data_IF_204923869026
#
_entry.id   IF_204923869026
#
_cell.length_a   1.000
_cell.length_b   1.000
_cell.length_c   1.000
_cell.angle_alpha   90.00
_cell.angle_beta   90.00
_cell.angle_gamma   90.00
#
_symmetry.space_group_name_H-M   'P 1'
#
loop_
_entity.id
_entity.type
_entity.pdbx_description
1 polymer ?
#
# COMPACT_ATOMS: atom_id res chain seq x y z
N UNK A 1 -39.98 14.32 31.59
CA UNK A 1 -38.72 15.06 32.09
C UNK A 1 -38.71 16.20 31.61
N UNK A 2 -38.75 17.66 32.22
CA UNK A 2 -38.34 18.99 31.84
C UNK A 2 -37.28 19.20 31.64
N UNK A 3 -36.94 19.63 29.62
CA UNK A 3 -35.76 19.72 30.03
C UNK A 3 -35.23 21.24 30.39
N UNK A 4 -33.88 20.91 31.02
CA UNK A 4 -33.48 21.54 32.08
C UNK A 4 -32.88 23.05 32.04
N UNK A 5 -33.13 22.95 30.13
CA UNK A 5 -32.49 24.00 29.17
C UNK A 5 -33.46 25.18 28.74
N UNK A 6 -34.74 24.96 29.38
CA UNK A 6 -36.00 25.89 28.39
C UNK A 6 -35.74 26.85 28.43
N UNK A 7 -35.61 27.81 29.29
CA UNK A 7 -35.54 29.39 29.75
C UNK A 7 -33.62 29.83 29.42
N UNK A 8 -33.07 28.81 28.61
CA UNK A 8 -31.71 29.69 28.65
C UNK A 8 -31.06 28.66 27.32
N UNK A 9 -32.18 28.08 26.62
CA UNK A 9 -31.71 27.52 25.54
C UNK A 9 -30.96 28.31 24.30
N UNK A 10 -31.94 29.47 24.24
CA UNK A 10 -31.11 30.43 22.81
C UNK A 10 -30.03 31.47 22.96
N UNK A 11 -30.01 31.30 24.44
CA UNK A 11 -28.54 31.81 24.87
C UNK A 11 -27.15 30.79 24.73
N UNK A 12 -27.41 29.55 25.48
CA UNK A 12 -26.72 28.86 25.46
C UNK A 12 -25.87 28.17 23.59
N UNK A 13 -27.19 28.26 22.70
CA UNK A 13 -27.05 28.29 21.19
C UNK A 13 -26.26 28.91 20.95
N UNK A 14 -26.18 30.21 21.06
CA UNK A 14 -25.83 31.54 20.73
C UNK A 14 -24.42 31.47 21.41
N UNK A 15 -24.30 31.42 22.45
CA UNK A 15 -22.69 31.03 23.03
C UNK A 15 -22.07 29.88 22.55
N UNK A 16 -22.44 28.84 21.99
CA UNK A 16 -21.63 27.63 21.62
C UNK A 16 -21.06 28.03 20.40
N UNK A 17 -22.15 28.88 19.58
CA UNK A 17 -21.95 29.15 18.04
C UNK A 17 -20.94 29.63 18.03
N UNK A 18 -21.02 31.25 18.89
CA UNK A 18 -19.28 32.29 19.20
C UNK A 18 -18.18 31.39 19.34
N UNK A 19 -18.12 30.47 20.47
CA UNK A 19 -17.52 29.75 20.95
C UNK A 19 -16.75 28.86 20.12
N UNK A 20 -17.36 28.44 18.76
CA UNK A 20 -16.81 27.79 17.88
C UNK A 20 -16.60 28.23 16.77
N UNK A 21 -16.98 29.42 16.63
CA UNK A 21 -16.48 30.43 15.76
C UNK A 21 -15.01 30.94 15.70
N UNK A 22 -15.08 31.24 17.24
CA UNK A 22 -13.49 31.31 17.64
C UNK A 22 -12.36 30.52 17.61
N UNK A 23 -12.88 29.23 17.32
CA UNK A 23 -11.86 28.47 17.43
C UNK A 23 -11.99 26.85 18.05
N UNK A 24 -13.05 27.08 19.22
CA UNK A 24 -13.01 25.75 20.05
C UNK A 24 -13.41 24.51 19.56
N UNK A 25 -13.36 23.56 19.26
CA UNK A 25 -13.63 22.69 19.16
C UNK A 25 -14.75 22.10 19.50
N UNK A 26 -16.15 21.46 19.39
CA UNK A 26 -17.23 21.40 20.15
C UNK A 26 -17.54 20.97 20.48
N UNK A 27 -16.42 20.00 21.05
CA UNK A 27 -16.51 18.63 21.83
C UNK A 27 -16.06 19.19 23.42
N UNK A 28 -14.63 20.57 23.10
CA UNK A 28 -14.17 21.20 24.02
C UNK A 28 -15.35 22.39 24.76
N UNK A 29 -16.24 22.97 23.71
CA UNK A 29 -16.94 23.25 24.33
C UNK A 29 -18.21 23.04 25.85
N UNK A 30 -18.45 21.88 25.27
CA UNK A 30 -19.32 21.19 25.16
C UNK A 30 -18.97 20.21 26.67
N UNK A 31 -17.54 20.34 27.38
CA UNK A 31 -16.50 20.02 28.31
C UNK A 31 -16.80 21.08 29.51
N UNK A 32 -17.16 22.39 29.23
CA UNK A 32 -16.95 22.89 30.20
C UNK A 32 -17.53 22.91 31.27
N UNK A 33 -17.74 23.39 32.40
CA UNK A 33 -18.72 23.20 33.50
C UNK A 33 -20.26 24.24 32.78
N UNK A 34 -21.48 23.91 32.96
CA UNK A 34 -22.42 24.47 33.37
C UNK A 34 -22.92 24.35 31.43
N UNK A 35 -22.29 23.36 30.63
CA UNK A 35 -22.51 23.59 29.02
C UNK A 35 -23.11 22.31 29.04
N UNK A 36 -23.93 21.77 27.34
CA UNK A 36 -24.64 21.56 27.82
C UNK A 36 -23.85 20.60 26.81
N UNK A 37 -24.37 18.61 27.36
CA UNK A 37 -23.31 17.62 26.81
C UNK A 37 -23.40 17.87 24.91
N UNK A 38 -22.42 16.62 24.03
CA UNK A 38 -22.88 16.85 23.21
C UNK A 38 -24.27 16.20 22.55
N UNK A 39 -24.93 15.14 23.58
CA UNK A 39 -25.91 14.45 22.62
C UNK A 39 -27.23 15.68 22.49
N UNK A 40 -27.02 16.46 23.24
CA UNK A 40 -28.56 17.59 23.77
C UNK A 40 -27.94 18.56 22.46
N UNK A 41 -26.33 18.99 22.65
CA UNK A 41 -26.72 20.44 20.86
C UNK A 41 -26.85 19.26 19.82
N UNK A 42 -26.72 17.98 19.70
CA UNK A 42 -27.04 16.89 18.54
C UNK A 42 -28.49 17.16 18.35
N UNK A 43 -29.43 17.05 19.49
CA UNK A 43 -30.84 16.85 19.53
C UNK A 43 -31.51 18.57 18.86
N UNK A 44 -30.41 19.51 19.57
CA UNK A 44 -31.02 20.92 19.50
C UNK A 44 -30.78 21.05 17.93
N UNK A 45 -29.92 20.54 17.32
CA UNK A 45 -29.37 20.47 15.75
C UNK A 45 -30.12 20.01 15.27
N UNK A 46 -31.04 18.99 15.51
CA UNK A 46 -31.96 18.12 14.46
C UNK A 46 -32.78 19.14 15.02
N UNK A 47 -33.61 19.49 15.51
CA UNK A 47 -35.09 20.10 16.16
C UNK A 47 -35.00 21.79 15.87
N UNK A 48 -33.56 22.55 15.67
CA UNK A 48 -33.73 23.64 14.66
C UNK A 48 -32.81 24.28 13.84
N UNK A 49 -32.88 24.32 12.69
CA UNK A 49 -33.19 24.41 11.62
C UNK A 49 -32.08 25.93 11.64
N UNK A 50 -32.11 26.39 12.05
CA UNK A 50 -31.54 28.04 12.23
C UNK A 50 -30.13 27.72 12.89
N UNK A 51 -30.41 26.97 13.87
CA UNK A 51 -29.08 26.82 15.10
C UNK A 51 -28.43 25.76 14.26
N UNK A 52 -28.88 24.91 13.36
CA UNK A 52 -27.88 23.98 12.80
C UNK A 52 -27.01 24.78 11.56
N UNK A 53 -27.52 25.95 10.91
CA UNK A 53 -26.94 26.18 9.95
C UNK A 53 -26.10 27.12 10.75
N UNK A 54 -26.27 28.01 11.74
CA UNK A 54 -25.44 29.02 12.15
C UNK A 54 -23.95 28.12 12.67
N UNK A 55 -24.29 26.56 13.33
CA UNK A 55 -23.53 26.44 13.83
C UNK A 55 -22.48 25.51 12.53
N UNK A 56 -23.04 25.24 11.60
CA UNK A 56 -22.49 24.79 10.55
C UNK A 56 -21.30 25.95 9.71
N UNK A 57 -21.97 26.90 9.81
CA UNK A 57 -20.79 28.35 9.66
C UNK A 57 -20.06 28.72 10.37
N UNK A 58 -19.95 28.65 11.49
CA UNK A 58 -19.25 28.89 12.41
C UNK A 58 -18.00 27.31 12.86
N UNK A 59 -18.22 25.98 12.43
CA UNK A 59 -17.51 24.83 11.98
C UNK A 59 -16.65 25.39 10.61
N UNK A 60 -17.65 25.78 9.62
CA UNK A 60 -16.80 25.97 8.57
C UNK A 60 -15.65 27.36 8.79
N UNK A 61 -16.05 28.41 9.27
CA UNK A 61 -14.67 29.56 9.36
C UNK A 61 -13.86 28.68 10.55
N UNK A 62 -13.73 28.09 11.07
CA UNK A 62 -13.51 27.07 12.16
C UNK A 62 -12.25 26.75 11.50
N UNK A 63 -12.88 25.76 10.20
CA UNK A 63 -11.75 24.94 9.21
C UNK A 63 -11.33 25.29 8.87
N UNK A 64 -11.81 26.61 7.90
CA UNK A 64 -10.82 27.98 7.18
C UNK A 64 -9.82 28.64 7.94
N UNK A 65 -9.98 28.73 9.19
CA UNK A 65 -8.91 28.87 9.85
C UNK A 65 -7.99 28.27 10.52
N UNK A 66 -8.46 26.88 10.68
CA UNK A 66 -7.23 26.01 10.94
C UNK A 66 -6.59 25.34 9.64
N UNK A 67 -7.33 25.60 8.69
CA UNK A 67 -6.78 25.75 7.21
C UNK A 67 -5.31 26.54 6.98
N UNK A 68 -5.89 27.96 7.25
CA UNK A 68 -4.82 28.66 7.11
C UNK A 68 -3.53 28.06 8.31
N UNK A 69 -2.05 28.77 7.83
CA UNK A 69 -0.90 28.23 8.76
C UNK A 69 -0.87 29.35 9.35
N UNK A 70 -0.19 29.10 10.75
CA UNK A 70 -0.20 30.24 11.34
C UNK A 70 1.35 31.18 10.32
N UNK A 71 1.30 32.34 9.89
CA UNK A 71 2.18 33.12 9.74
C UNK A 71 3.65 33.13 10.16
N UNK A 72 3.39 33.43 11.56
CA UNK A 72 4.65 33.09 12.64
C UNK A 72 5.15 31.56 12.39
N UNK A 73 4.79 30.52 12.15
CA UNK A 73 5.44 29.27 12.07
C UNK A 73 5.37 29.11 9.95
N UNK A 74 4.94 29.61 9.60
CA UNK A 74 5.46 29.71 8.26
C UNK A 74 6.85 30.54 7.80
N UNK A 75 6.90 31.27 8.53
CA UNK A 75 8.19 32.37 8.51
C UNK A 75 9.62 31.64 8.94
N UNK A 76 8.97 30.90 10.48
CA UNK A 76 9.67 29.81 11.21
C UNK A 76 10.42 29.15 10.41
N UNK A 77 9.51 28.50 9.63
CA UNK A 77 9.94 27.44 8.63
C UNK A 77 11.04 27.58 7.79
N UNK A 78 10.19 29.27 7.25
CA UNK A 78 11.42 29.32 5.73
C UNK A 78 12.74 29.76 6.42
N UNK A 79 12.81 30.43 7.47
CA UNK A 79 14.01 30.83 8.55
C UNK A 79 14.94 29.49 8.30
N UNK A 80 14.35 28.51 9.14
CA UNK A 80 15.10 27.37 9.50
C UNK A 80 15.31 26.55 8.49
N UNK A 81 14.89 26.70 7.03
CA UNK A 81 14.99 26.19 5.96
C UNK A 81 16.30 26.65 5.12
N UNK A 82 16.41 28.10 5.36
CA UNK A 82 17.53 28.74 5.29
C UNK A 82 18.70 28.43 5.01
N UNK A 83 18.58 28.09 6.54
CA UNK A 83 19.97 28.00 7.47
C UNK A 83 20.88 26.57 6.25
N UNK A 84 20.21 25.87 5.58
CA UNK A 84 20.51 24.85 4.32
C UNK A 84 20.90 23.57 5.35
N UNK A 85 20.87 23.51 7.16
CA UNK A 85 21.65 22.28 7.78
C UNK A 85 20.69 21.18 7.50
N UNK A 86 18.60 21.27 7.52
CA UNK A 86 18.34 20.16 8.00
C UNK A 86 17.45 20.25 6.87
N UNK A 87 17.07 19.02 6.24
CA UNK A 87 15.57 18.89 5.18
C UNK A 87 14.94 19.25 5.49
N UNK A 88 13.77 19.49 4.94
CA UNK A 88 12.01 19.83 4.80
C UNK A 88 11.16 18.63 5.38
N UNK A 89 11.99 17.38 5.42
CA UNK A 89 11.16 16.51 5.78
C UNK A 89 11.31 16.30 7.21
N UNK A 90 12.50 16.62 8.21
CA UNK A 90 13.18 16.49 9.27
C UNK A 90 12.47 17.81 9.65
N UNK A 91 12.55 19.05 9.00
CA UNK A 91 12.01 20.25 9.80
C UNK A 91 10.15 19.82 10.34
N UNK A 92 9.22 19.54 9.34
CA UNK A 92 8.43 18.83 9.27
C UNK A 92 7.45 18.52 10.62
N UNK A 93 8.75 17.27 10.91
CA UNK A 93 8.64 16.67 12.17
C UNK A 93 8.88 17.30 13.31
N UNK A 94 9.54 17.92 13.40
CA UNK A 94 9.48 19.21 14.67
C UNK A 94 8.43 19.79 15.58
N UNK A 95 8.39 19.62 16.85
CA UNK A 95 7.59 19.99 17.39
C UNK A 95 7.35 21.84 17.34
N UNK A 96 6.35 21.99 17.26
CA UNK A 96 5.87 24.03 16.80
C UNK A 96 6.41 24.36 15.48
N UNK A 97 6.49 23.38 14.41
CA UNK A 97 6.60 23.64 13.55
C UNK A 97 5.64 22.98 12.73
N UNK A 98 5.20 23.39 11.21
CA UNK A 98 3.80 22.91 10.74
C UNK A 98 3.94 21.31 10.73
N UNK A 99 3.11 20.88 10.61
CA UNK A 99 3.16 19.07 9.86
C UNK A 99 3.03 19.17 8.64
N UNK A 100 3.12 18.43 7.99
CA UNK A 100 3.08 17.98 6.62
C UNK A 100 2.05 18.14 5.94
N UNK A 101 1.02 18.11 6.60
CA UNK A 101 -0.46 18.69 6.07
C UNK A 101 -0.86 20.12 5.96
N UNK A 102 -0.48 20.73 7.10
CA UNK A 102 -0.65 22.21 6.89
C UNK A 102 0.47 22.75 6.38
N UNK A 103 1.62 22.37 6.51
CA UNK A 103 2.54 23.12 4.84
C UNK A 103 1.90 22.59 3.97
N UNK A 104 1.70 21.65 3.16
CA UNK A 104 0.90 21.75 1.54
C UNK A 104 -0.05 22.16 1.65
N UNK A 105 -0.95 22.96 2.38
CA UNK A 105 -2.02 23.04 2.39
C UNK A 105 -1.45 24.53 2.38
N UNK A 106 -0.91 25.18 3.10
CA UNK A 106 -0.46 26.55 3.34
C UNK A 106 0.59 26.84 1.61
N UNK A 107 1.55 25.67 1.12
CA UNK A 107 1.53 25.87 0.05
C UNK A 107 0.77 26.30 -1.36
N UNK A 108 -0.20 25.45 -1.50
CA UNK A 108 -1.22 25.61 -2.15
C UNK A 108 -1.82 27.05 -2.25
N UNK A 109 -2.22 27.09 -0.92
CA UNK A 109 -3.17 28.76 -0.55
C UNK A 109 -2.39 29.65 -0.83
N UNK A 110 -0.77 30.25 -0.57
CA UNK A 110 0.04 31.19 -0.81
C UNK A 110 0.90 30.64 -1.85
N UNK A 111 0.67 31.41 -3.11
CA UNK A 111 1.91 31.54 -4.27
C UNK A 111 3.43 31.68 -3.90
N UNK A 112 3.24 33.07 -2.95
CA UNK A 112 4.77 33.73 -2.39
C UNK A 112 5.50 32.47 -1.73
N UNK A 113 4.61 31.69 -0.70
CA UNK A 113 4.86 30.96 0.14
C UNK A 113 6.17 30.21 -0.44
N UNK A 114 4.58 29.61 -1.64
CA UNK A 114 5.41 28.41 -2.83
C UNK A 114 6.56 28.33 -3.51
N UNK A 115 6.53 29.84 -4.16
CA UNK A 115 7.72 30.11 -4.53
C UNK A 115 9.06 30.19 -4.01
N UNK A 116 8.84 30.93 -2.79
CA UNK A 116 10.21 30.92 -1.99
C UNK A 116 10.40 29.79 -1.98
N UNK A 117 9.52 28.55 -1.44
CA UNK A 117 10.28 26.72 -0.79
C UNK A 117 10.49 26.74 -2.19
N UNK A 118 10.00 27.03 -3.28
CA UNK A 118 11.00 26.49 -4.77
C UNK A 118 12.10 27.14 -4.66
N UNK A 119 12.71 28.38 -4.55
CA UNK A 119 13.84 29.27 -4.98
C UNK A 119 14.29 28.22 -3.52
N UNK A 120 14.44 28.00 -3.15
CA UNK A 120 15.03 27.65 -1.36
C UNK A 120 15.56 25.70 -1.92
N UNK A 121 14.79 25.15 -2.22
CA UNK A 121 14.93 23.87 -2.58
C UNK A 121 15.78 23.76 -4.06
N UNK A 122 15.29 24.42 -5.25
CA UNK A 122 16.60 24.40 -5.76
C UNK A 122 17.85 25.20 -5.43
N UNK A 123 18.01 25.78 -4.51
CA UNK A 123 19.53 26.43 -4.13
C UNK A 123 19.88 25.50 -3.17
N UNK A 124 19.39 24.72 -2.28
CA UNK A 124 19.84 23.33 -1.70
C UNK A 124 20.34 22.10 -2.55
N UNK A 125 19.17 21.92 -3.46
CA UNK A 125 19.20 20.99 -4.34
C UNK A 125 21.00 21.30 -5.43
N UNK A 126 21.29 22.82 -5.63
CA UNK A 126 22.54 22.68 -6.41
C UNK A 126 23.40 22.56 -5.63
N UNK A 127 22.99 23.60 -4.80
CA UNK A 127 24.50 22.92 -2.91
C UNK A 127 24.72 21.28 -3.02
N UNK A 128 23.77 20.53 -2.96
CA UNK A 128 23.81 19.31 -3.12
C UNK A 128 24.69 18.23 -4.18
N UNK A 129 23.94 19.02 -5.40
CA UNK A 129 24.73 18.58 -6.35
C UNK A 129 26.31 18.92 -6.71
N UNK A 130 26.34 20.36 -5.87
CA UNK A 130 28.04 20.69 -5.92
C UNK A 130 28.47 19.58 -4.81
N UNK A 131 28.33 19.45 -3.82
CA UNK A 131 28.65 18.39 -2.64
C UNK A 131 28.72 16.98 -3.17
N UNK A 132 28.05 16.50 -4.05
CA UNK A 132 27.32 15.14 -4.43
C UNK A 132 28.20 14.83 -5.81
N UNK A 133 28.36 16.23 -6.27
CA UNK A 133 29.33 15.94 -7.75
C UNK A 133 31.13 14.94 -6.97
N UNK A 134 30.98 14.00 -6.69
CA UNK A 134 31.95 12.74 -7.05
C UNK A 134 32.52 13.08 -8.56
N UNK A 135 33.56 13.16 -8.44
CA UNK A 135 34.24 13.18 -9.61
C UNK A 135 33.87 11.79 -10.38
N UNK A 136 33.10 12.39 -11.37
CA UNK A 136 32.81 10.92 -12.08
C UNK A 136 33.99 9.84 -12.32
N UNK A 137 33.60 8.57 -12.03
CA UNK A 137 35.27 8.00 -11.96
C UNK A 137 35.11 7.89 -13.67
N UNK A 138 36.35 8.35 -14.03
CA UNK A 138 36.58 7.85 -16.04
C UNK A 138 36.33 6.68 -15.92
N UNK A 139 36.16 6.37 -17.61
CA UNK A 139 36.34 4.91 -17.86
C UNK A 139 37.73 4.17 -17.67
N UNK A 140 38.38 3.53 -17.18
CA UNK A 140 39.42 2.89 -16.55
C UNK A 140 39.21 1.29 -17.15
N UNK A 141 40.02 0.96 -17.90
CA UNK A 141 40.14 0.24 -19.16
C UNK A 141 41.18 -1.33 -18.27
N UNK A 142 41.51 -1.36 -16.86
CA UNK A 142 42.17 -2.18 -16.34
C UNK A 142 40.40 -2.71 -15.57
N UNK A 143 40.36 -1.96 -15.00
CA UNK A 143 39.08 -2.11 -14.15
C UNK A 143 37.87 -2.86 -15.27
N UNK A 144 38.00 -2.43 -16.24
CA UNK A 144 36.80 -3.32 -17.21
C UNK A 144 37.35 -3.99 -17.53
N UNK A 145 38.42 -4.49 -17.98
CA UNK A 145 39.19 -6.11 -18.11
C UNK A 145 38.67 -6.86 -17.26
N UNK A 146 38.75 -6.38 -15.90
CA UNK A 146 39.03 -7.36 -14.90
C UNK A 146 37.38 -7.52 -14.01
N UNK A 147 36.59 -6.51 -14.66
CA UNK A 147 35.00 -6.65 -14.69
C UNK A 147 34.54 -7.73 -15.89
N UNK A 148 35.00 -7.93 -17.18
CA UNK A 148 34.74 -8.69 -18.47
C UNK A 148 35.08 -10.04 -18.15
N UNK A 149 36.91 -10.22 -17.45
CA UNK A 149 36.95 -11.59 -17.34
C UNK A 149 36.65 -11.98 -16.38
N UNK A 150 36.13 -11.49 -14.88
CA UNK A 150 35.54 -11.69 -13.77
C UNK A 150 33.52 -12.68 -14.47
N UNK A 151 32.87 -11.71 -15.27
CA UNK A 151 31.98 -11.93 -15.76
C UNK A 151 32.32 -13.22 -17.11
N UNK A 152 32.85 -13.41 -17.58
CA UNK A 152 33.31 -14.41 -18.22
C UNK A 152 33.33 -15.41 -17.58
N UNK A 153 34.22 -15.57 -16.63
CA UNK A 153 33.77 -16.84 -15.64
C UNK A 153 32.58 -17.42 -14.90
N UNK A 154 31.35 -16.48 -15.58
CA UNK A 154 30.01 -16.90 -15.02
C UNK A 154 29.41 -16.60 -13.77
N UNK A 155 30.27 -15.56 -12.90
CA UNK A 155 29.90 -14.86 -11.67
C UNK A 155 29.85 -13.54 -11.35
N UNK A 156 28.59 -13.86 -10.95
CA UNK A 156 27.71 -12.53 -10.53
C UNK A 156 28.68 -10.78 -10.41
N UNK A 157 28.30 -10.19 -10.90
CA UNK A 157 28.38 -9.02 -10.28
C UNK A 157 28.47 -8.45 -8.75
N UNK A 158 27.61 -8.75 -8.37
CA UNK A 158 27.50 -8.71 -6.69
C UNK A 158 28.50 -9.00 -6.14
N UNK A 159 28.69 -10.63 -5.99
CA UNK A 159 29.66 -11.51 -5.93
C UNK A 159 31.55 -10.46 -6.21
N UNK A 160 31.41 -10.42 -7.20
CA UNK A 160 32.72 -9.30 -7.40
C UNK A 160 32.94 -8.14 -6.82
N UNK A 161 31.72 -7.55 -6.87
CA UNK A 161 31.71 -6.20 -5.79
C UNK A 161 31.76 -6.75 -4.41
N UNK A 162 31.17 -7.54 -3.65
CA UNK A 162 31.64 -7.96 -2.10
C UNK A 162 32.93 -8.16 -2.36
N UNK A 163 33.39 -9.17 -3.18
CA UNK A 163 35.47 -9.27 -3.06
C UNK A 163 36.13 -8.05 -3.37
N UNK A 164 35.71 -7.36 -4.40
CA UNK A 164 36.65 -5.88 -4.35
C UNK A 164 35.90 -4.61 -4.17
N UNK A 165 35.87 -3.88 -2.95
CA UNK A 165 35.23 -2.72 -3.02
C UNK A 165 35.63 -1.32 -3.40
N UNK A 166 36.54 -1.71 -4.48
CA UNK A 166 37.75 -0.61 -5.61
C UNK A 166 36.29 -0.75 -6.82
N UNK A 167 35.98 -1.64 -7.17
CA UNK A 167 35.19 -1.83 -8.42
C UNK A 167 33.91 -0.86 -8.19
N UNK A 168 33.46 -0.17 -9.50
CA UNK A 168 32.86 0.63 -9.95
C UNK A 168 31.05 0.13 -9.63
N UNK A 169 30.18 1.17 -8.85
CA UNK A 169 28.96 0.58 -8.53
C UNK A 169 28.00 0.38 -9.86
N UNK A 170 26.88 -0.36 -9.97
CA UNK A 170 26.41 -0.61 -11.28
C UNK A 170 26.08 0.25 -11.94
N UNK A 171 26.17 1.76 -11.61
CA UNK A 171 25.02 3.24 -12.01
C UNK A 171 26.46 3.38 -13.06
N UNK A 172 27.98 3.44 -12.53
CA UNK A 172 29.16 3.44 -13.61
C UNK A 172 29.50 2.34 -14.39
N UNK A 173 29.27 1.23 -14.32
CA UNK A 173 29.40 0.53 -15.17
C UNK A 173 27.85 0.57 -16.64
N UNK A 174 26.90 0.70 -15.87
CA UNK A 174 25.77 1.00 -16.25
C UNK A 174 25.86 2.74 -18.27
N UNK A 175 26.65 2.90 -17.07
CA UNK A 175 27.11 5.05 -17.70
C UNK A 175 28.61 4.42 -18.95
N UNK A 176 29.17 3.73 -18.46
CA UNK A 176 30.84 3.04 -18.93
C UNK A 176 30.13 2.18 -20.17
N UNK A 177 29.07 1.24 -20.05
CA UNK A 177 28.20 0.49 -21.27
C UNK A 177 27.75 1.50 -22.29
N UNK A 178 27.28 2.73 -22.06
CA UNK A 178 26.33 3.70 -22.87
C UNK A 178 27.66 4.49 -23.62
N UNK A 179 28.36 4.99 -22.86
CA UNK A 179 29.86 5.95 -23.24
C UNK A 179 31.09 4.77 -24.11
N UNK A 180 31.22 3.40 -23.97
CA UNK A 180 32.11 3.13 -24.57
C UNK A 180 31.75 1.92 -25.13
N UNK A 181 31.85 1.74 -26.49
CA UNK A 181 30.82 0.70 -27.54
C UNK A 181 31.67 -0.54 -27.25
N UNK A 182 33.25 -0.45 -26.94
CA UNK A 182 33.88 -1.57 -27.26
C UNK A 182 33.60 -2.43 -25.79
N UNK A 183 33.48 -1.84 -24.79
CA UNK A 183 32.74 -2.39 -23.04
C UNK A 183 31.60 -2.87 -23.46
N UNK A 184 30.84 -2.35 -23.95
CA UNK A 184 29.58 -2.44 -24.17
C UNK A 184 29.71 -4.11 -24.95
N UNK A 185 30.19 -4.16 -25.75
CA UNK A 185 30.65 -5.42 -26.82
C UNK A 185 31.05 -6.45 -25.79
N UNK A 186 31.88 -6.44 -25.21
CA UNK A 186 32.76 -7.51 -24.23
C UNK A 186 31.84 -7.67 -23.59
N UNK A 187 31.49 -6.48 -22.53
CA UNK A 187 30.01 -7.15 -21.73
C UNK A 187 29.32 -7.98 -21.85
N UNK A 188 28.29 -7.72 -22.82
CA UNK A 188 27.73 -8.70 -23.45
C UNK A 188 27.80 -10.02 -23.51
N UNK A 189 29.22 -10.24 -24.43
CA UNK A 189 29.86 -11.48 -24.71
C UNK A 189 30.21 -12.39 -23.78
N UNK A 190 30.84 -11.45 -22.62
CA UNK A 190 31.36 -12.41 -21.46
C UNK A 190 29.60 -12.74 -20.61
N UNK A 191 29.26 -11.87 -20.89
CA UNK A 191 27.68 -12.46 -19.96
C UNK A 191 27.04 -13.62 -21.01
N UNK A 192 27.38 -13.53 -22.75
CA UNK A 192 26.77 -15.00 -23.06
C UNK A 192 27.47 -15.99 -22.98
N UNK A 193 29.24 -16.46 -22.62
CA UNK A 193 30.14 -16.84 -22.31
C UNK A 193 29.83 -17.14 -20.97
N UNK A 194 29.36 -16.52 -20.51
CA UNK A 194 29.29 -16.71 -18.65
C UNK A 194 28.18 -17.43 -18.52
N UNK A 195 27.03 -17.96 -19.00
CA UNK A 195 26.10 -17.81 -19.49
C UNK A 195 26.08 -19.60 -19.40
N UNK A 196 26.69 -19.58 -20.61
CA UNK A 196 27.25 -20.89 -21.15
C UNK A 196 28.09 -21.64 -20.13
N UNK A 197 29.30 -21.26 -19.68
CA UNK A 197 29.92 -21.83 -18.35
C UNK A 197 29.44 -22.18 -17.17
N UNK A 198 28.22 -20.84 -16.98
CA UNK A 198 27.38 -21.43 -15.40
C UNK A 198 26.66 -22.99 -15.48
N UNK A 199 26.43 -23.14 -16.73
CA UNK A 199 25.60 -23.85 -16.94
C UNK A 199 24.54 -23.64 -16.92
N UNK A 200 23.30 -23.85 -18.04
CA UNK A 200 21.61 -24.07 -17.61
C UNK A 200 21.76 -23.33 -16.70
N UNK A 201 20.94 -22.03 -15.70
CA UNK A 201 21.07 -21.76 -14.58
C UNK A 201 20.20 -23.28 -13.83
N UNK A 202 21.23 -23.96 -13.08
CA UNK A 202 20.56 -25.33 -11.99
C UNK A 202 19.29 -24.61 -12.03
N UNK A 203 18.16 -25.26 -12.46
CA UNK A 203 16.93 -25.32 -12.32
C UNK A 203 16.42 -24.58 -11.52
N UNK A 204 16.35 -23.17 -11.11
CA UNK A 204 15.79 -22.61 -9.40
C UNK A 204 14.85 -22.95 -9.21
N UNK A 205 15.83 -24.29 -8.20
CA UNK A 205 14.84 -25.23 -6.79
C UNK A 205 13.36 -24.86 -7.27
N UNK A 206 13.01 -25.66 -8.73
CA UNK A 206 11.11 -25.72 -8.78
C UNK A 206 10.77 -24.77 -7.77
N UNK A 207 10.14 -23.84 -8.17
CA UNK A 207 9.73 -22.83 -6.87
C UNK A 207 8.61 -23.35 -6.23
N UNK A 208 8.65 -23.22 -5.03
CA UNK A 208 7.95 -24.07 -4.07
C UNK A 208 6.13 -24.21 -4.87
N UNK A 209 5.89 -22.92 -5.48
CA UNK A 209 4.56 -23.19 -6.12
C UNK A 209 4.88 -24.35 -7.16
N UNK A 210 5.75 -24.22 -8.25
CA UNK A 210 6.19 -25.63 -9.47
C UNK A 210 6.31 -26.73 -9.01
N UNK A 211 6.63 -27.36 -7.31
CA UNK A 211 6.25 -28.11 -6.59
C UNK A 211 4.99 -29.00 -6.41
N UNK A 212 4.34 -27.66 -5.51
CA UNK A 212 3.15 -28.15 -5.04
C UNK A 212 1.88 -27.51 -5.50
N UNK A 213 1.92 -27.63 -7.04
CA UNK A 213 0.89 -27.18 -7.61
C UNK A 213 0.15 -28.00 -8.56
N UNK A 214 1.10 -29.50 -8.49
CA UNK A 214 0.36 -30.54 -8.95
C UNK A 214 -0.89 -31.63 -7.61
N UNK A 215 -0.09 -31.70 -6.44
CA UNK A 215 -0.64 -31.43 -5.18
C UNK A 215 -1.92 -31.06 -4.58
N UNK A 216 -1.97 -29.53 -4.95
CA UNK A 216 -3.03 -29.03 -4.87
C UNK A 216 -4.16 -28.96 -5.98
N UNK A 217 -3.97 -29.12 -6.99
CA UNK A 217 -5.09 -29.03 -8.12
C UNK A 217 -5.33 -30.62 -8.06
N UNK A 218 -4.76 -31.42 -7.52
CA UNK A 218 -5.64 -33.04 -7.08
C UNK A 218 -6.29 -32.90 -5.96
N UNK A 219 -5.84 -32.60 -5.27
CA UNK A 219 -6.54 -31.79 -3.78
C UNK A 219 -7.87 -31.24 -4.30
N UNK A 220 -7.81 -30.17 -4.87
CA UNK A 220 -8.94 -29.32 -5.28
C UNK A 220 -9.97 -30.09 -5.93
N UNK A 221 -9.48 -30.85 -7.09
CA UNK A 221 -10.63 -31.91 -7.29
C UNK A 221 -11.08 -32.50 -7.17
N UNK A 222 -10.70 -33.00 -5.89
CA UNK A 222 -10.95 -34.15 -4.96
C UNK A 222 -11.71 -33.58 -3.61
N UNK A 223 -12.54 -32.45 -3.89
CA UNK A 223 -13.23 -31.62 -2.90
C UNK A 223 -12.65 -30.60 -1.75
N UNK A 224 -11.40 -30.65 -1.70
CA UNK A 224 -10.43 -29.35 -0.82
C UNK A 224 -11.18 -27.96 -1.45
N UNK A 225 -10.91 -27.38 -0.30
CA UNK A 225 -10.74 -25.77 -0.86
C UNK A 225 -9.33 -25.24 -0.84
N UNK A 226 -9.14 -23.99 -0.94
CA UNK A 226 -7.72 -23.39 -0.94
C UNK A 226 -7.78 -22.61 0.86
N UNK A 227 -8.40 -22.27 1.22
CA UNK A 227 -7.98 -22.34 2.73
C UNK A 227 -8.32 -23.39 3.25
N UNK A 228 -8.61 -24.56 2.90
CA UNK A 228 -8.96 -25.78 3.57
C UNK A 228 -7.30 -26.56 3.66
N UNK A 229 -6.89 -26.08 2.38
CA UNK A 229 -5.35 -26.40 1.68
C UNK A 229 -4.54 -25.78 2.84
N UNK A 230 -4.69 -24.48 3.01
CA UNK A 230 -3.83 -23.63 3.92
C UNK A 230 -3.69 -24.42 5.27
N UNK A 231 -4.23 -25.27 5.71
CA UNK A 231 -4.07 -25.39 6.91
C UNK A 231 -3.52 -26.61 7.12
N UNK A 232 -3.36 -27.62 6.14
CA UNK A 232 -2.36 -28.98 5.87
C UNK A 232 -0.82 -28.63 6.39
N UNK A 233 -0.31 -29.29 6.73
CA UNK A 233 0.95 -29.36 7.24
C UNK A 233 2.04 -29.54 6.18
N UNK A 234 2.75 -28.48 5.34
CA UNK A 234 3.77 -28.07 4.19
C UNK A 234 2.89 -27.42 2.99
N UNK A 235 1.85 -26.97 3.59
CA UNK A 235 0.70 -26.39 2.51
C UNK A 235 0.90 -24.40 2.45
N UNK A 236 1.19 -24.19 1.65
CA UNK A 236 1.38 -22.54 1.67
C UNK A 236 0.26 -21.92 2.33
N UNK A 237 0.48 -21.02 3.13
CA UNK A 237 -0.77 -19.81 3.50
C UNK A 237 -1.76 -19.63 2.84
N UNK A 238 -3.11 -19.38 2.87
CA UNK A 238 -4.00 -19.13 2.04
C UNK A 238 -3.69 -17.57 1.22
N UNK A 239 -2.98 -16.81 2.02
CA UNK A 239 -2.66 -15.31 1.52
C UNK A 239 -1.91 -16.00 0.28
N UNK A 240 -0.90 -16.70 0.19
CA UNK A 240 0.23 -16.99 -0.63
C UNK A 240 -0.76 -17.87 -1.61
N UNK A 241 -1.35 -18.98 -1.34
CA UNK A 241 -2.46 -19.53 -2.17
C UNK A 241 -2.99 -18.38 -3.76
N UNK A 242 -4.13 -17.64 -2.90
CA UNK A 242 -4.33 -16.62 -3.71
C UNK A 242 -3.58 -15.85 -4.11
N UNK A 243 -2.50 -15.20 -3.52
CA UNK A 243 -1.52 -14.30 -4.03
C UNK A 243 -0.82 -14.84 -5.51
N UNK A 244 -0.93 -16.69 -5.10
CA UNK A 244 -0.34 -17.42 -6.94
C UNK A 244 -1.63 -17.44 -8.31
N UNK A 245 -2.63 -17.46 -7.55
CA UNK A 245 -3.84 -17.38 -8.41
C UNK A 245 -4.10 -15.66 -8.98
N UNK A 246 -3.59 -14.63 -8.32
CA UNK A 246 -3.94 -13.51 -8.82
C UNK A 246 -2.53 -13.25 -9.58
N UNK A 247 -0.85 -13.49 -9.38
CA UNK A 247 -0.36 -13.58 -10.33
C UNK A 247 0.39 -14.20 -11.47
N UNK A 248 -0.50 -15.03 -11.33
CA UNK A 248 0.06 -16.53 -12.11
C UNK A 248 -1.19 -17.02 -12.95
N UNK A 249 -1.16 -16.31 -14.40
CA UNK A 249 -2.40 -16.60 -15.23
C UNK A 249 -2.69 -18.22 -15.28
N UNK A 250 -1.36 -19.12 -15.52
CA UNK A 250 -1.27 -20.42 -15.97
C UNK A 250 -1.82 -21.31 -14.65
N UNK A 251 -1.97 -21.01 -13.40
CA UNK A 251 -1.91 -21.22 -11.71
C UNK A 251 -3.45 -20.99 -11.85
N UNK A 252 -4.04 -19.69 -12.14
CA UNK A 252 -5.21 -19.38 -11.99
C UNK A 252 -6.36 -20.81 -12.79
N UNK A 253 -5.95 -20.49 -14.59
CA UNK A 253 -6.69 -21.40 -15.24
C UNK A 253 -6.78 -22.96 -14.68
N UNK A 254 -5.33 -23.48 -14.40
CA UNK A 254 -5.44 -24.78 -13.30
C UNK A 254 -6.02 -24.95 -12.61
N UNK A 255 -6.54 -24.03 -11.09
CA UNK A 255 -7.42 -24.04 -10.52
C UNK A 255 -8.79 -24.10 -10.52
N UNK A 256 -8.95 -22.86 -11.41
CA UNK A 256 -10.29 -22.95 -12.21
C UNK A 256 -10.79 -24.61 -12.92
N UNK A 257 -10.19 -25.06 -13.52
CA UNK A 257 -10.24 -26.48 -14.22
C UNK A 257 -10.66 -27.47 -12.70
N UNK A 258 -9.78 -27.13 -11.72
CA UNK A 258 -9.98 -28.28 -10.70
C UNK A 258 -11.18 -27.71 -9.65
N UNK A 259 -11.68 -26.86 -9.90
CA UNK A 259 -13.11 -26.50 -9.15
C UNK A 259 -13.96 -27.04 -10.11
N UNK A 260 -14.12 -27.03 -11.41
CA UNK A 260 -14.85 -27.81 -12.38
C UNK A 260 -14.99 -29.09 -12.31
N UNK A 261 -13.64 -30.03 -12.12
CA UNK A 261 -13.82 -30.87 -11.56
C UNK A 261 -14.57 -31.61 -10.73
N UNK A 262 -14.10 -31.04 -9.43
CA UNK A 262 -15.11 -30.98 -7.98
C UNK A 262 -16.28 -30.69 -8.28
N UNK A 263 -16.91 -29.89 -8.94
CA UNK A 263 -18.48 -29.76 -9.15
C UNK A 263 -19.02 -30.78 -9.75
N UNK A 264 -18.46 -31.53 -10.80
CA UNK A 264 -18.75 -32.38 -11.34
C UNK A 264 -18.97 -33.52 -10.64
N UNK A 265 -17.96 -34.06 -9.72
CA UNK A 265 -17.78 -34.93 -8.54
C UNK A 265 -18.97 -34.71 -7.42
N UNK A 266 -19.56 -33.63 -7.42
CA UNK A 266 -19.99 -33.16 -6.51
C UNK A 266 -21.86 -33.36 -6.75
N UNK A 267 -21.95 -33.38 -8.17
CA UNK A 267 -23.54 -33.41 -9.16
C UNK A 267 -23.44 -34.50 -9.07
N UNK A 268 -22.30 -35.96 -9.58
CA UNK A 268 -22.69 -37.48 -9.25
C UNK A 268 -22.36 -37.92 -8.07
N UNK A 269 -22.12 -36.96 -6.95
CA UNK A 269 -22.57 -37.73 -5.28
C UNK A 269 -23.80 -37.42 -4.89
N UNK A 270 -24.71 -36.09 -5.39
CA UNK A 270 -25.68 -35.71 -5.22
C UNK A 270 -26.91 -36.76 -5.84
N UNK A 271 -26.18 -37.23 -7.39
CA UNK A 271 -27.37 -38.32 -7.31
C UNK A 271 -27.20 -39.40 -7.17
N UNK A 272 -26.00 -40.22 -6.90
CA UNK A 272 -25.28 -41.44 -6.15
C UNK A 272 -26.31 -41.11 -5.05
N UNK A 273 -26.41 -40.22 -4.22
CA UNK A 273 -26.92 -40.53 -3.06
C UNK A 273 -28.75 -40.27 -2.87
N UNK A 274 -29.42 -39.78 -4.60
CA UNK A 274 -30.82 -39.45 -4.06
C UNK A 274 -31.29 -40.86 -4.54
N UNK A 275 -29.94 -41.43 -5.45
CA UNK A 275 -30.83 -42.46 -6.05
C UNK A 275 -30.92 -44.10 -5.15
N UNK A 276 -29.92 -43.78 -4.07
CA UNK A 276 -30.10 -44.84 -3.36
C UNK A 276 -30.56 -44.43 -1.52
N UNK A 277 -31.64 -42.88 -1.88
CA UNK A 277 -32.28 -43.07 -0.98
C UNK A 277 -33.87 -43.69 -0.63
N UNK A 278 -34.02 -44.21 0.27
CA UNK A 278 -35.36 -44.52 0.85
C UNK A 278 -36.09 -43.64 1.54
N UNK A 279 -37.40 -43.71 1.73
CA UNK A 279 -38.11 -43.15 2.90
C UNK A 279 -37.33 -42.88 4.13
N UNK A 280 -37.06 -43.57 5.00
CA UNK A 280 -36.45 -43.97 6.41
C UNK A 280 -34.92 -42.97 6.20
N UNK A 281 -34.31 -43.00 5.25
CA UNK A 281 -33.14 -42.16 5.27
C UNK A 281 -33.26 -41.15 4.42
N UNK A 282 -34.29 -40.66 4.13
CA UNK A 282 -34.28 -39.15 3.02
C UNK A 282 -33.82 -37.98 3.91
N UNK A 283 -34.82 -37.62 5.30
CA UNK A 283 -34.25 -36.60 6.09
C UNK A 283 -32.76 -36.52 6.02
N UNK A 284 -31.85 -37.43 6.32
CA UNK A 284 -30.20 -37.58 6.74
C UNK A 284 -29.55 -37.60 4.83
N UNK A 285 -29.72 -38.04 3.75
CA UNK A 285 -29.62 -37.68 2.48
C UNK A 285 -29.89 -35.98 1.97
N UNK A 286 -31.22 -35.51 2.29
CA UNK A 286 -31.44 -34.53 2.33
C UNK A 286 -30.54 -33.50 3.08
N UNK A 287 -30.15 -33.79 3.98
CA UNK A 287 -29.10 -33.02 4.60
C UNK A 287 -27.70 -33.13 4.03
N UNK A 288 -27.43 -33.65 3.91
CA UNK A 288 -25.95 -33.71 2.89
C UNK A 288 -26.08 -33.54 1.59
N UNK A 289 -27.20 -33.67 0.63
CA UNK A 289 -27.57 -33.34 -0.76
C UNK A 289 -27.52 -31.52 -0.31
N UNK A 290 -28.17 -30.65 0.31
CA UNK A 290 -28.27 -29.27 0.54
C UNK A 290 -26.89 -28.89 1.41
N UNK A 291 -25.99 -29.74 2.26
CA UNK A 291 -24.63 -29.42 2.35
C UNK A 291 -23.86 -29.01 0.82
N UNK A 292 -23.83 -30.37 0.31
CA UNK A 292 -22.73 -30.47 -1.30
C UNK A 292 -23.21 -29.28 -1.97
N UNK A 293 -25.22 -29.20 -1.97
CA UNK A 293 -25.12 -27.35 -2.74
C UNK A 293 -25.12 -26.34 -2.66
N UNK A 294 -24.73 -25.98 -1.31
CA UNK A 294 -24.00 -24.65 -0.64
C UNK A 294 -22.86 -24.97 -1.01
N UNK A 295 -22.15 -25.86 -1.09
CA UNK A 295 -20.88 -25.76 -1.04
C UNK A 295 -20.06 -25.82 -3.10
N UNK A 296 -21.52 -25.89 -3.98
CA UNK A 296 -21.38 -25.75 -5.55
C UNK A 296 -21.61 -23.96 -5.62
N UNK A 297 -22.65 -23.31 -4.52
CA UNK A 297 -23.51 -22.33 -4.68
C UNK A 297 -22.42 -21.13 -4.44
N UNK A 298 -21.06 -21.33 -3.87
CA UNK A 298 -20.31 -20.69 -3.98
C UNK A 298 -19.55 -19.99 -4.60
N UNK A 299 -19.19 -21.03 -5.78
CA UNK A 299 -18.47 -20.37 -7.30
C UNK A 299 -19.63 -19.43 -7.98
N UNK A 300 -20.78 -19.27 -8.26
CA UNK A 300 -22.29 -19.11 -8.85
C UNK A 300 -22.01 -17.23 -8.49
N UNK A 301 -21.31 -17.20 -7.49
CA UNK A 301 -21.40 -15.94 -6.97
C UNK A 301 -19.57 -15.18 -7.32
N UNK A 302 -19.06 -16.06 -7.39
CA UNK A 302 -17.25 -15.78 -7.76
C UNK A 302 -17.67 -15.65 -9.54
N UNK A 303 -17.99 -15.81 -10.27
CA UNK A 303 -18.16 -15.86 -11.51
C UNK A 303 -18.88 -14.59 -11.82
N UNK A 304 -19.93 -14.35 -10.90
CA UNK A 304 -20.34 -13.03 -11.49
C UNK A 304 -19.89 -11.45 -10.73
N UNK A 305 -18.88 -11.64 -10.35
CA UNK A 305 -18.32 -10.17 -9.74
C UNK A 305 -17.08 -9.90 -10.42
N UNK A 306 -16.65 -9.66 -11.61
CA UNK A 306 -16.01 -9.10 -13.01
C UNK A 306 -16.24 -8.41 -13.89
N UNK A 307 -17.60 -7.52 -13.45
CA UNK A 307 -17.69 -6.50 -14.62
C UNK A 307 -17.41 -5.38 -14.58
#
# INVERSE_FOLDING_TARGET
MADPYASERASLKAAIVAEVAAGAPLRAVCRAPGAPCEATVRAWRRADPAFAAALASAQARRAEARRRLDPAKAEALLALYRTGEARLEDLLRQPGLPNRAAYERHRLAEPAFAEEMHRLKAEAEAARRVRFRRPRRDFDPVVADRVLLWLGRGQPLTTLRRADPTLPCPKVLARWRREEPQFAMGLDECRRVGRLRAGPPRQPNRSPRARLTPKILRRLAAGATLHGLSRERGMPSAQTLYRWVRLHPDFAAAVDQACSDREALYLERIMELADGATAETLPRVMGRIRRLRRELGWRMRWAGGGG
#
